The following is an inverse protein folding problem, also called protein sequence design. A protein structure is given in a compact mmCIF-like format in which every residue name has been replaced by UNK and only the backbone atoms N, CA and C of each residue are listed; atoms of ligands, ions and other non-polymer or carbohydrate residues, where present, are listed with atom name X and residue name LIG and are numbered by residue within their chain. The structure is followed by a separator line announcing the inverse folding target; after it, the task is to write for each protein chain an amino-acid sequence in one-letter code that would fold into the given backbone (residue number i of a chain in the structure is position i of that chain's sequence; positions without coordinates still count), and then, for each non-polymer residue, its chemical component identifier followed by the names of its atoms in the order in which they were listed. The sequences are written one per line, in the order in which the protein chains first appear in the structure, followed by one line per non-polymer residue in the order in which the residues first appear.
data_IF_225721828274
#
_entry.id   IF_225721828274
#
_cell.length_a   1.000
_cell.length_b   1.000
_cell.length_c   1.000
_cell.angle_alpha   90.00
_cell.angle_beta   90.00
_cell.angle_gamma   90.00
#
_symmetry.space_group_name_H-M   'P 1'
#
loop_
_entity.id
_entity.type
_entity.pdbx_description
1 polymer ?
#
# COMPACT_ATOMS: atom_id res chain seq x y z
N UNK A 1 -14.12 -62.97 -1.61
CA UNK A 1 -12.91 -62.19 -0.73
C UNK A 1 -13.66 -61.73 0.53
N UNK A 2 -12.87 -62.19 2.13
CA UNK A 2 -13.46 -61.59 3.49
C UNK A 2 -13.67 -59.80 3.31
N UNK A 3 -14.69 -59.76 3.68
CA UNK A 3 -15.07 -58.21 3.83
C UNK A 3 -14.29 -57.37 4.57
N UNK A 4 -13.79 -58.18 5.79
CA UNK A 4 -12.40 -57.58 6.59
C UNK A 4 -10.84 -57.45 5.60
N UNK A 5 -11.06 -58.86 5.00
CA UNK A 5 -9.53 -58.19 3.91
C UNK A 5 -9.50 -57.40 3.15
N UNK A 6 -10.91 -57.16 2.24
CA UNK A 6 -11.11 -55.71 1.67
C UNK A 6 -10.87 -54.62 2.27
N UNK A 7 -11.46 -54.61 3.48
CA UNK A 7 -11.32 -53.33 4.65
C UNK A 7 -9.65 -53.32 5.11
N UNK A 8 -9.20 -54.12 5.02
CA UNK A 8 -7.18 -54.30 6.01
C UNK A 8 -6.65 -53.79 4.93
N UNK A 9 -7.00 -54.61 2.81
CA UNK A 9 -6.41 -53.80 1.89
C UNK A 9 -6.33 -52.39 1.47
N UNK A 10 -7.49 -51.48 1.86
CA UNK A 10 -8.14 -50.25 1.24
C UNK A 10 -7.51 -49.46 2.24
N UNK A 11 -7.03 -49.93 3.69
CA UNK A 11 -6.27 -49.05 5.06
C UNK A 11 -5.16 -49.17 4.48
N UNK A 12 -4.27 -50.03 4.20
CA UNK A 12 -2.89 -50.07 3.72
C UNK A 12 -2.44 -49.15 2.35
N UNK A 13 -3.55 -50.20 1.12
CA UNK A 13 -3.24 -48.58 0.30
C UNK A 13 -3.14 -47.09 0.43
N UNK A 14 -4.38 -46.65 1.15
CA UNK A 14 -4.19 -45.74 1.69
C UNK A 14 -3.40 -45.17 2.45
N UNK A 15 -2.73 -45.73 3.53
CA UNK A 15 -1.90 -45.39 4.21
C UNK A 15 -0.18 -45.78 3.40
N UNK A 16 -0.03 -46.17 2.60
CA UNK A 16 1.09 -46.44 1.37
C UNK A 16 1.34 -44.62 0.57
N UNK A 17 -0.45 -44.79 0.15
CA UNK A 17 -0.23 -43.35 -0.92
C UNK A 17 0.04 -42.39 -0.03
N UNK A 18 -0.18 -42.67 1.29
CA UNK A 18 -0.33 -40.84 2.19
C UNK A 18 1.00 -41.05 2.51
N UNK A 19 1.81 -42.29 2.53
CA UNK A 19 3.43 -42.03 2.65
C UNK A 19 4.16 -41.51 1.71
N UNK A 20 3.82 -41.72 0.42
CA UNK A 20 4.33 -41.67 -1.21
C UNK A 20 3.92 -40.02 -1.08
N UNK A 21 3.08 -39.85 -0.90
CA UNK A 21 2.85 -38.16 -1.17
C UNK A 21 3.44 -37.66 0.02
N UNK A 22 3.65 -37.83 1.06
CA UNK A 22 4.52 -37.31 1.89
C UNK A 22 6.19 -37.00 1.65
N UNK A 23 6.68 -38.21 0.85
CA UNK A 23 7.73 -38.34 0.77
C UNK A 23 7.85 -37.91 -0.34
N UNK A 24 7.03 -37.96 -1.69
CA UNK A 24 6.90 -36.90 -2.67
C UNK A 24 7.13 -35.40 -2.62
N UNK A 25 6.16 -34.71 -1.23
CA UNK A 25 6.28 -33.49 -1.15
C UNK A 25 7.47 -33.07 -0.47
N UNK A 26 8.45 -33.92 0.50
CA UNK A 26 9.81 -33.28 0.90
C UNK A 26 10.99 -34.23 0.02
N UNK A 27 10.80 -34.68 -0.90
CA UNK A 27 11.66 -34.93 -1.84
C UNK A 27 11.66 -33.64 -2.76
N UNK A 28 10.61 -33.80 -3.32
CA UNK A 28 10.30 -31.75 -4.39
C UNK A 28 10.75 -30.74 -3.35
N UNK A 29 10.46 -30.68 -2.41
CA UNK A 29 10.60 -30.22 -1.15
C UNK A 29 12.69 -29.66 -0.96
N UNK A 30 13.10 -30.73 -0.94
CA UNK A 30 15.05 -30.98 -1.17
C UNK A 30 15.04 -30.49 -2.55
N UNK A 31 14.14 -31.03 -3.53
CA UNK A 31 14.80 -30.83 -4.97
C UNK A 31 14.61 -29.17 -5.35
N UNK A 32 13.64 -28.47 -4.51
CA UNK A 32 13.28 -27.03 -4.84
C UNK A 32 14.51 -26.11 -4.04
N UNK A 33 15.28 -26.65 -2.78
CA UNK A 33 16.57 -26.23 -1.92
C UNK A 33 17.67 -26.28 -2.82
N UNK A 34 17.28 -27.22 -4.13
CA UNK A 34 18.68 -26.96 -4.65
C UNK A 34 18.48 -26.24 -6.15
N UNK A 35 17.25 -25.20 -6.17
CA UNK A 35 17.74 -24.28 -7.26
C UNK A 35 18.84 -23.53 -7.31
N UNK A 36 19.21 -23.30 -8.35
CA UNK A 36 20.79 -22.76 -8.70
C UNK A 36 20.87 -21.21 -7.49
N UNK A 37 21.90 -21.23 -7.06
CA UNK A 37 21.94 -20.07 -6.23
C UNK A 37 22.20 -18.88 -7.45
N UNK A 38 21.26 -18.20 -7.43
CA UNK A 38 20.83 -17.27 -8.18
C UNK A 38 21.58 -16.34 -7.40
N UNK A 39 22.64 -15.73 -7.07
CA UNK A 39 22.76 -14.56 -5.85
C UNK A 39 21.72 -13.53 -6.24
N UNK A 40 21.12 -13.38 -5.66
CA UNK A 40 19.89 -12.66 -5.33
C UNK A 40 20.32 -11.12 -4.90
N UNK A 41 20.34 -10.67 -6.03
CA UNK A 41 20.49 -8.98 -5.41
C UNK A 41 20.13 -8.38 -4.07
N UNK A 42 20.71 -8.42 -2.63
CA UNK A 42 19.92 -7.85 -1.91
C UNK A 42 20.78 -6.42 -1.91
N UNK A 43 19.97 -5.04 -2.06
CA UNK A 43 20.57 -4.15 -1.92
C UNK A 43 21.57 -3.70 -0.49
N UNK A 44 22.49 -2.99 -0.29
CA UNK A 44 23.22 -2.97 0.44
C UNK A 44 23.15 -2.23 1.81
N UNK A 45 21.73 -1.62 1.62
CA UNK A 45 21.26 -0.71 2.91
C UNK A 45 20.20 -1.75 3.58
N UNK A 46 19.82 -2.95 2.87
CA UNK A 46 19.09 -4.10 3.38
C UNK A 46 19.89 -4.80 4.34
N UNK A 47 21.22 -5.23 3.55
CA UNK A 47 22.02 -6.30 4.40
C UNK A 47 22.62 -5.44 5.87
N UNK A 48 22.60 -4.23 5.62
CA UNK A 48 23.23 -2.81 6.79
C UNK A 48 22.26 -3.46 8.10
N UNK A 49 20.84 -3.57 7.35
CA UNK A 49 19.39 -3.17 8.09
C UNK A 49 19.38 -4.35 8.82
N UNK A 50 19.60 -5.75 8.46
CA UNK A 50 19.48 -7.28 8.71
C UNK A 50 20.22 -7.41 9.65
N UNK A 51 22.05 -6.65 9.48
CA UNK A 51 23.04 -7.18 10.32
C UNK A 51 22.70 -6.38 11.54
N UNK A 52 21.88 -5.10 11.81
CA UNK A 52 21.36 -4.48 12.63
C UNK A 52 20.52 -5.13 13.38
N UNK A 53 19.31 -5.39 12.88
CA UNK A 53 18.32 -6.39 13.38
C UNK A 53 18.98 -7.68 14.10
N UNK A 54 19.65 -8.25 13.40
CA UNK A 54 19.82 -9.89 13.70
C UNK A 54 20.81 -9.66 15.08
N UNK A 55 21.36 -8.44 15.01
CA UNK A 55 22.49 -8.43 16.74
C UNK A 55 21.94 -8.01 17.90
N UNK A 56 19.92 -8.20 17.89
CA UNK A 56 19.74 -7.58 18.53
C UNK A 56 19.02 -5.94 19.45
N UNK A 57 20.08 -5.16 18.43
CA UNK A 57 20.49 -3.76 18.94
C UNK A 57 19.29 -2.73 18.58
N UNK A 58 18.69 -3.11 17.72
CA UNK A 58 17.23 -2.29 18.03
C UNK A 58 15.89 -2.50 17.67
N UNK A 59 14.75 -2.39 17.99
CA UNK A 59 13.46 -2.84 17.76
C UNK A 59 13.28 -2.52 16.42
N UNK A 60 12.38 -3.43 15.28
CA UNK A 60 11.76 -3.84 13.87
C UNK A 60 11.44 -2.35 13.52
N UNK A 61 11.07 -1.20 14.11
CA UNK A 61 11.00 0.08 13.93
C UNK A 61 11.87 1.14 13.35
N UNK A 62 12.67 0.88 14.19
CA UNK A 62 14.34 1.42 14.13
C UNK A 62 15.35 0.74 12.74
N UNK A 63 15.26 -0.18 12.91
CA UNK A 63 15.54 -0.85 11.89
C UNK A 63 15.22 -0.35 10.59
N UNK A 64 14.00 -0.15 10.48
CA UNK A 64 13.07 0.40 9.25
C UNK A 64 13.18 2.02 8.58
N UNK A 65 13.14 2.47 10.04
CA UNK A 65 13.24 3.70 9.97
C UNK A 65 14.99 3.68 9.40
N UNK A 66 15.86 2.93 9.61
CA UNK A 66 17.42 3.54 8.91
C UNK A 66 17.10 2.81 7.38
N UNK A 67 16.65 1.67 7.24
CA UNK A 67 16.52 1.16 5.59
C UNK A 67 15.91 2.68 5.07
N UNK A 68 15.19 3.02 5.21
CA UNK A 68 14.36 4.29 4.30
C UNK A 68 15.63 5.55 4.50
N UNK A 69 16.13 5.66 5.65
CA UNK A 69 16.94 6.89 5.75
C UNK A 69 18.51 6.38 4.63
N UNK A 70 18.63 5.09 4.82
CA UNK A 70 19.93 4.73 3.56
C UNK A 70 19.51 4.88 2.26
N UNK A 71 18.39 4.02 1.87
CA UNK A 71 17.51 4.60 0.37
C UNK A 71 17.35 6.07 0.31
N UNK A 72 17.61 7.06 1.07
CA UNK A 72 17.29 8.42 0.66
C UNK A 72 18.79 8.48 0.55
N UNK A 73 19.83 8.64 1.40
CA UNK A 73 20.92 9.21 1.01
C UNK A 73 21.53 8.64 -0.55
N UNK A 74 21.40 7.07 -0.75
CA UNK A 74 21.26 6.52 -1.99
C UNK A 74 20.99 7.35 -3.13
N UNK A 75 19.68 7.36 -2.66
CA UNK A 75 18.56 8.30 -3.76
C UNK A 75 18.84 9.58 -4.40
N UNK A 76 19.82 10.35 -3.03
CA UNK A 76 20.04 11.60 -3.61
C UNK A 76 21.64 11.32 -4.14
N UNK A 77 22.32 10.41 -3.37
CA UNK A 77 23.51 10.63 -4.60
C UNK A 77 23.21 10.33 -5.31
N UNK A 78 22.52 8.83 -6.21
CA UNK A 78 22.24 9.37 -7.41
C UNK A 78 21.98 10.35 -8.21
N UNK A 79 20.71 11.27 -7.68
CA UNK A 79 20.31 12.34 -8.57
C UNK A 79 22.01 13.28 -8.29
N UNK A 80 22.54 13.47 -7.68
CA UNK A 80 23.57 14.55 -7.42
C UNK A 80 24.76 14.11 -8.22
N UNK A 81 25.16 12.99 -8.31
CA UNK A 81 26.11 12.20 -9.09
C UNK A 81 26.31 12.06 -10.30
N UNK A 82 25.06 11.52 -11.14
CA UNK A 82 24.56 10.82 -11.81
C UNK A 82 23.27 11.87 -12.84
N UNK A 83 22.53 11.86 -12.09
CA UNK A 83 21.40 12.65 -12.71
C UNK A 83 21.77 14.58 -13.09
N UNK A 84 21.91 15.17 -12.03
CA UNK A 84 22.76 16.79 -12.13
C UNK A 84 24.35 16.31 -12.12
N UNK A 85 24.75 16.12 -12.97
CA UNK A 85 26.29 16.21 -13.20
C UNK A 85 26.34 17.17 -14.41
N UNK A 86 25.51 17.87 -14.75
CA UNK A 86 25.18 18.75 -16.14
C UNK A 86 25.40 18.08 -17.72
N UNK A 87 26.38 18.08 -18.11
CA UNK A 87 26.33 18.10 -19.56
C UNK A 87 26.38 16.41 -19.38
N UNK A 88 27.26 15.91 -18.63
CA UNK A 88 27.60 14.55 -18.51
C UNK A 88 26.04 13.62 -18.00
N UNK A 89 24.91 13.91 -17.50
CA UNK A 89 23.81 13.69 -16.72
C UNK A 89 23.71 12.09 -17.41
N UNK A 90 23.22 11.14 -16.86
CA UNK A 90 23.41 9.61 -17.08
C UNK A 90 24.71 9.59 -17.74
N UNK A 91 25.82 9.30 -17.67
CA UNK A 91 27.00 9.11 -17.87
C UNK A 91 27.84 8.32 -17.22
N UNK A 92 28.13 6.63 -17.34
CA UNK A 92 29.27 6.02 -16.52
C UNK A 92 30.12 6.58 -16.38
N UNK A 93 30.61 7.56 -16.93
CA UNK A 93 32.02 8.18 -16.23
C UNK A 93 32.38 8.84 -14.91
N UNK A 94 30.78 8.83 -14.19
CA UNK A 94 30.46 9.83 -12.90
C UNK A 94 31.19 8.70 -11.65
N UNK A 95 30.82 7.48 -12.11
CA UNK A 95 30.38 6.39 -11.08
C UNK A 95 32.00 5.85 -10.53
N UNK A 96 33.02 6.00 -10.65
CA UNK A 96 34.54 5.67 -10.33
C UNK A 96 33.71 4.21 -9.00
N UNK A 97 33.93 3.07 -9.49
CA UNK A 97 33.77 2.05 -8.73
C UNK A 97 32.78 1.00 -8.45
N UNK A 98 31.55 1.48 -8.90
CA UNK A 98 30.62 0.44 -9.13
C UNK A 98 30.19 -0.32 -10.64
N UNK A 99 30.24 -1.60 -10.37
CA UNK A 99 30.00 -2.48 -11.74
C UNK A 99 28.75 -2.43 -12.64
N UNK A 100 27.78 -1.57 -12.10
CA UNK A 100 26.38 -1.35 -12.76
C UNK A 100 25.72 0.40 -12.87
N UNK A 101 25.60 0.73 -13.92
CA UNK A 101 25.07 2.22 -13.97
C UNK A 101 23.74 1.91 -12.98
N UNK A 102 23.50 3.23 -12.35
CA UNK A 102 22.04 3.14 -11.19
C UNK A 102 20.87 3.10 -12.19
N UNK A 103 19.77 2.18 -11.43
CA UNK A 103 18.61 1.77 -12.10
C UNK A 103 17.86 3.05 -11.25
N UNK A 104 16.20 2.84 -12.85
CA UNK A 104 15.64 3.98 -12.47
C UNK A 104 14.13 3.16 -11.70
N UNK A 105 12.86 3.51 -10.86
CA UNK A 105 11.33 3.42 -11.78
C UNK A 105 11.03 4.38 -11.38
N UNK A 106 9.83 4.90 -12.45
CA UNK A 106 9.28 5.92 -12.36
C UNK A 106 7.29 5.31 -12.10
N UNK A 107 6.97 5.87 -11.17
CA UNK A 107 5.38 5.77 -10.89
C UNK A 107 4.99 6.41 -12.09
N UNK A 108 3.99 6.27 -12.50
CA UNK A 108 2.85 6.54 -13.36
C UNK A 108 1.45 6.62 -13.02
N UNK A 109 0.47 7.38 -12.46
CA UNK A 109 -0.33 7.82 -12.06
C UNK A 109 -1.39 7.06 -13.42
N UNK A 110 -2.02 6.04 -13.25
CA UNK A 110 -3.06 5.67 -14.07
C UNK A 110 -4.35 6.12 -14.30
N UNK A 111 -4.25 6.82 -15.90
CA UNK A 111 -5.19 7.77 -16.42
C UNK A 111 -7.06 7.75 -16.16
N UNK A 112 -6.82 6.84 -16.01
CA UNK A 112 -8.45 6.65 -15.43
C UNK A 112 -9.13 5.81 -14.11
N UNK A 113 -7.54 6.08 -13.02
CA UNK A 113 -7.81 6.02 -11.49
C UNK A 113 -8.64 7.20 -10.61
N UNK A 114 -9.23 6.61 -9.80
CA UNK A 114 -9.11 7.50 -8.65
C UNK A 114 -7.93 7.59 -7.52
N UNK A 115 -7.89 8.27 -6.72
CA UNK A 115 -6.96 8.78 -6.03
C UNK A 115 -6.94 7.47 -5.12
N UNK A 116 -7.51 7.01 -4.31
CA UNK A 116 -7.25 5.79 -3.47
C UNK A 116 -6.55 4.88 -4.21
N UNK A 117 -6.36 4.32 -5.78
CA UNK A 117 -5.68 3.52 -6.60
C UNK A 117 -4.77 4.08 -6.99
N UNK A 118 -4.55 5.28 -6.89
CA UNK A 118 -3.48 6.28 -7.51
C UNK A 118 -2.28 5.97 -6.36
N UNK A 119 -2.66 5.66 -5.14
CA UNK A 119 -1.93 5.82 -3.83
C UNK A 119 -1.68 4.36 -3.75
N UNK A 120 -2.26 3.35 -3.74
CA UNK A 120 -1.90 2.19 -3.70
C UNK A 120 -0.47 1.50 -4.61
N UNK A 121 -1.42 1.74 -5.70
CA UNK A 121 0.34 1.88 -6.90
C UNK A 121 1.27 2.89 -6.54
N UNK A 122 1.47 3.88 -5.81
CA UNK A 122 2.47 4.88 -5.50
C UNK A 122 3.36 3.90 -4.57
N UNK A 123 2.30 3.60 -3.54
CA UNK A 123 3.05 2.85 -2.59
C UNK A 123 4.16 1.77 -3.04
N UNK A 124 3.05 0.96 -3.50
CA UNK A 124 3.81 -0.51 -3.90
C UNK A 124 4.80 -0.42 -4.85
N UNK A 125 4.89 0.70 -5.85
CA UNK A 125 6.08 1.10 -6.43
C UNK A 125 6.99 1.09 -6.25
N UNK A 126 7.18 2.41 -4.81
CA UNK A 126 8.02 2.76 -4.02
C UNK A 126 8.81 1.04 -3.08
N UNK A 127 7.64 0.34 -2.76
CA UNK A 127 8.53 -1.29 -2.00
C UNK A 127 9.33 -1.71 -3.26
N UNK A 128 8.50 -1.63 -4.38
CA UNK A 128 9.59 -2.32 -6.04
C UNK A 128 10.92 -1.79 -5.35
N UNK A 129 10.73 -0.16 -5.57
CA UNK A 129 11.74 0.44 -5.94
C UNK A 129 13.15 0.36 -4.29
N UNK A 130 12.49 0.01 -3.26
CA UNK A 130 13.54 -0.27 -2.04
C UNK A 130 14.04 -1.51 -2.21
N UNK A 131 13.16 -2.25 -2.58
CA UNK A 131 13.23 -4.16 -2.68
C UNK A 131 14.65 -4.07 -4.04
N UNK A 132 14.32 -3.33 -4.61
CA UNK A 132 15.19 -3.34 -6.04
C UNK A 132 16.22 -2.56 -6.54
N UNK A 133 16.65 -2.08 -5.19
CA UNK A 133 17.89 -0.89 -5.43
C UNK A 133 17.64 0.02 -6.41
N UNK A 134 16.48 0.91 -6.68
CA UNK A 134 16.21 1.55 -8.36
C UNK A 134 16.05 2.98 -7.26
N UNK A 135 16.65 3.92 -7.77
CA UNK A 135 15.66 5.54 -7.77
C UNK A 135 14.70 5.35 -7.88
N UNK A 136 13.87 6.16 -6.59
CA UNK A 136 11.81 5.98 -7.43
C UNK A 136 11.64 7.78 -7.86
N UNK A 137 10.91 7.73 -8.84
CA UNK A 137 10.28 8.81 -9.08
C UNK A 137 8.48 8.98 -9.34
N UNK A 138 8.18 10.05 -9.37
CA UNK A 138 6.54 10.14 -9.45
C UNK A 138 6.31 11.09 -10.28
N UNK A 139 6.16 10.50 -11.50
CA UNK A 139 5.37 11.13 -12.81
C UNK A 139 3.83 11.09 -12.09
N UNK A 140 3.16 12.10 -11.80
CA UNK A 140 1.96 12.26 -11.68
C UNK A 140 1.99 13.93 -12.09
N UNK A 141 1.10 14.04 -12.85
CA UNK A 141 1.03 15.36 -13.33
C UNK A 141 -0.91 15.86 -13.19
N UNK A 142 -1.29 14.96 -12.51
CA UNK A 142 -2.91 15.30 -13.03
C UNK A 142 -3.10 14.39 -14.54
N UNK A 143 -4.50 13.40 -14.59
CA UNK A 143 -4.74 13.24 -15.18
C UNK A 143 -6.08 13.52 -15.82
N UNK A 144 -6.65 13.53 -17.08
CA UNK A 144 -7.64 14.22 -17.41
C UNK A 144 -9.01 13.35 -17.26
N UNK A 145 -9.23 11.96 -17.17
CA UNK A 145 -10.45 11.25 -16.70
C UNK A 145 -10.58 11.17 -15.13
N UNK A 146 -9.52 10.60 -14.63
CA UNK A 146 -9.09 9.91 -13.59
C UNK A 146 -8.86 11.08 -12.25
N UNK A 147 -8.30 10.94 -11.96
CA UNK A 147 -7.54 12.20 -10.94
C UNK A 147 -6.56 13.22 -11.36
N UNK A 148 -7.93 14.27 -11.14
CA UNK A 148 -6.99 16.04 -11.91
C UNK A 148 -6.02 16.62 -11.31
N UNK A 149 -5.97 16.10 -9.98
CA UNK A 149 -5.14 16.58 -9.26
C UNK A 149 -3.41 16.03 -9.25
N UNK A 150 -2.40 16.42 -9.46
CA UNK A 150 -1.10 16.71 -9.44
C UNK A 150 -0.19 16.13 -8.27
N UNK A 151 0.66 15.58 -8.03
CA UNK A 151 1.69 14.92 -6.57
C UNK A 151 1.43 16.36 -6.19
N UNK A 152 2.13 17.24 -6.62
CA UNK A 152 2.69 18.67 -5.64
C UNK A 152 1.27 19.91 -5.17
N UNK A 153 0.16 19.38 -5.39
CA UNK A 153 -1.31 19.79 -5.24
C UNK A 153 -1.59 18.82 -3.87
N UNK A 154 -1.48 17.66 -3.72
CA UNK A 154 -1.76 17.32 -2.49
C UNK A 154 -0.41 16.88 -1.28
N UNK A 155 0.50 16.14 -2.04
CA UNK A 155 1.50 15.91 -1.37
C UNK A 155 3.08 16.80 -1.05
N UNK A 156 3.88 16.93 -0.12
CA UNK A 156 5.03 17.48 -0.24
C UNK A 156 5.98 16.22 -0.37
N UNK A 157 7.07 16.74 -0.36
CA UNK A 157 8.18 15.55 -0.60
C UNK A 157 7.99 15.02 0.34
N UNK A 158 8.81 13.82 0.68
CA UNK A 158 8.90 13.06 2.21
C UNK A 158 10.10 13.72 2.72
N UNK A 159 10.37 13.41 3.89
CA UNK A 159 11.14 14.12 4.68
C UNK A 159 11.87 13.02 5.67
N UNK A 160 13.05 12.68 5.86
CA UNK A 160 13.23 11.91 6.63
C UNK A 160 14.10 11.86 7.34
N UNK A 161 14.48 12.68 9.05
CA UNK A 161 15.24 13.39 9.58
C UNK A 161 15.31 14.74 9.16
N UNK A 162 16.41 15.13 8.45
CA UNK A 162 16.37 16.25 7.88
C UNK A 162 17.11 16.68 6.44
N UNK A 163 16.36 14.98 6.04
CA UNK A 163 16.72 15.19 4.15
C UNK A 163 15.46 15.33 3.38
N UNK A 164 15.26 15.98 2.41
CA UNK A 164 14.18 15.97 1.50
C UNK A 164 14.35 14.74 0.47
N UNK A 165 13.36 13.88 0.03
CA UNK A 165 13.44 12.70 -1.09
C UNK A 165 13.20 13.54 -2.29
N UNK A 166 13.73 13.87 -2.96
CA UNK A 166 12.83 14.65 -4.42
C UNK A 166 12.65 13.60 -5.32
N UNK A 167 11.52 13.45 -5.00
CA UNK A 167 10.80 12.21 -6.14
C UNK A 167 9.94 13.12 -7.45
N UNK A 168 9.45 13.80 -7.42
CA UNK A 168 9.10 14.77 -8.16
C UNK A 168 9.88 14.48 -9.47
N UNK A 169 9.15 13.84 -10.32
CA UNK A 169 9.92 13.61 -11.73
C UNK A 169 10.09 14.43 -12.69
N UNK A 170 9.07 15.56 -12.52
CA UNK A 170 9.19 17.09 -13.50
C UNK A 170 10.09 17.94 -12.80
N UNK A 171 10.25 18.21 -11.36
CA UNK A 171 11.35 18.56 -10.84
C UNK A 171 12.56 17.90 -11.11
N UNK A 172 12.89 16.80 -11.28
CA UNK A 172 14.00 16.32 -11.00
C UNK A 172 14.70 16.41 -12.83
N UNK A 173 13.59 16.27 -13.54
CA UNK A 173 13.77 16.39 -15.02
C UNK A 173 14.50 18.17 -15.34
N UNK A 174 13.55 19.01 -14.84
CA UNK A 174 13.82 20.66 -14.82
C UNK A 174 15.23 21.02 -14.02
N UNK A 175 15.25 20.59 -12.91
CA UNK A 175 16.89 20.43 -12.19
C UNK A 175 17.99 19.93 -12.86
N UNK A 176 17.52 18.83 -13.40
CA UNK A 176 18.95 18.33 -14.35
C UNK A 176 19.00 19.19 -15.55
N UNK A 177 18.12 19.22 -16.40
CA UNK A 177 18.09 20.65 -17.49
C UNK A 177 18.57 22.07 -17.14
N UNK A 178 18.44 22.59 -15.92
CA UNK A 178 19.05 23.79 -15.32
C UNK A 178 20.31 23.63 -14.98
N UNK A 179 21.01 22.35 -14.96
CA UNK A 179 22.14 21.93 -14.61
C UNK A 179 23.16 22.22 -15.71
N UNK A 180 22.48 21.82 -16.61
CA UNK A 180 22.88 21.55 -18.00
C UNK A 180 23.29 20.06 -18.79
N UNK A 181 21.91 19.01 -18.36
CA UNK A 181 21.46 18.26 -19.36
C UNK A 181 20.98 18.70 -20.23
N UNK A 182 21.09 17.67 -21.16
CA UNK A 182 20.73 18.16 -22.89
C UNK A 182 18.76 17.14 -22.63
N UNK A 183 18.36 18.46 -23.02
CA UNK A 183 17.08 17.61 -23.25
C UNK A 183 16.70 16.37 -23.96
N UNK A 184 17.22 16.23 -25.20
CA UNK A 184 17.19 15.22 -26.06
C UNK A 184 18.40 14.03 -25.36
N UNK A 185 18.42 14.33 -24.07
CA UNK A 185 18.81 13.28 -23.25
C UNK A 185 18.08 12.26 -22.61
N UNK A 186 17.19 13.00 -22.34
CA UNK A 186 16.33 13.17 -21.12
C UNK A 186 14.91 12.48 -22.13
N UNK A 187 14.52 12.87 -23.44
CA UNK A 187 13.98 12.03 -24.68
C UNK A 187 14.18 11.13 -25.30
N UNK A 188 15.41 10.44 -24.90
CA UNK A 188 16.35 9.35 -25.75
C UNK A 188 16.20 8.29 -24.24
N UNK A 189 15.77 8.97 -23.18
CA UNK A 189 15.76 7.41 -21.80
C UNK A 189 14.22 7.39 -22.14
N UNK A 190 13.13 8.61 -21.99
CA UNK A 190 11.99 8.62 -21.63
C UNK A 190 11.12 7.53 -23.29
N UNK A 191 11.97 7.37 -24.34
CA UNK A 191 12.02 6.27 -25.38
C UNK A 191 12.51 4.90 -25.28
N UNK A 192 13.26 4.92 -24.25
CA UNK A 192 13.54 3.42 -23.79
C UNK A 192 13.14 3.14 -22.92
N UNK A 193 12.06 3.58 -21.88
CA UNK A 193 11.50 2.93 -21.10
C UNK A 193 10.98 1.54 -21.62
N UNK A 194 11.45 0.58 -20.41
CA UNK A 194 10.46 -0.22 -20.24
C UNK A 194 8.51 -0.49 -19.83
N UNK A 195 7.97 0.31 -20.12
CA UNK A 195 6.75 0.27 -19.39
C UNK A 195 5.83 -0.97 -18.80
N UNK A 196 5.65 -0.91 -18.44
CA UNK A 196 4.58 -1.80 -17.05
C UNK A 196 3.64 -1.40 -16.58
N UNK A 197 1.78 -1.29 -17.53
CA UNK A 197 1.07 -1.25 -16.98
C UNK A 197 0.33 -2.30 -15.86
N UNK A 198 -0.51 -1.86 -14.79
CA UNK A 198 -1.20 -2.77 -14.06
C UNK A 198 -2.50 -2.42 -14.72
N UNK A 199 -2.84 -3.11 -15.48
CA UNK A 199 -4.54 -3.36 -16.17
C UNK A 199 -5.37 -3.78 -15.08
N UNK A 200 -6.40 -2.82 -14.86
CA UNK A 200 -7.11 -3.68 -14.07
C UNK A 200 -8.40 -4.34 -14.88
N UNK A 201 -7.90 -5.43 -14.96
CA UNK A 201 -9.15 -6.43 -16.03
C UNK A 201 -10.02 -6.59 -14.71
N UNK A 202 -11.28 -5.89 -15.07
CA UNK A 202 -12.95 -6.66 -14.37
C UNK A 202 -12.78 -7.68 -15.38
N UNK A 203 -12.17 -8.89 -14.92
CA UNK A 203 -12.65 -10.22 -14.87
C UNK A 203 -14.40 -10.21 -14.13
N UNK A 204 -15.60 -9.65 -14.70
CA UNK A 204 -16.65 -9.43 -14.49
C UNK A 204 -17.73 -11.16 -13.87
N UNK A 205 -16.68 -12.45 -14.37
CA UNK A 205 -16.97 -14.04 -14.19
C UNK A 205 -16.69 -14.41 -12.87
N UNK A 206 -15.76 -14.12 -12.05
CA UNK A 206 -15.39 -14.04 -10.55
C UNK A 206 -14.78 -13.30 -9.72
N UNK A 207 -15.78 -13.42 -8.13
CA UNK A 207 -15.95 -12.21 -7.04
C UNK A 207 -14.88 -12.33 -6.49
N UNK A 208 -13.67 -13.61 -6.40
CA UNK A 208 -12.78 -13.24 -6.05
C UNK A 208 -11.72 -12.41 -6.51
N UNK A 209 -11.68 -12.77 -7.98
CA UNK A 209 -10.00 -12.31 -9.31
C UNK A 209 -9.89 -11.28 -9.16
N UNK A 210 -10.69 -10.07 -8.81
CA UNK A 210 -10.75 -8.50 -9.16
C UNK A 210 -9.64 -7.71 -8.41
N UNK A 211 -8.74 -8.45 -7.62
CA UNK A 211 -7.63 -7.74 -6.44
C UNK A 211 -6.28 -8.39 -6.87
N UNK A 212 -6.19 -9.26 -7.74
CA UNK A 212 -4.90 -10.02 -7.71
C UNK A 212 -4.92 -10.21 -9.14
N UNK A 213 -5.24 -10.00 -10.12
CA UNK A 213 -5.00 -10.44 -11.07
C UNK A 213 -3.99 -8.88 -11.73
N UNK A 214 -3.00 -8.65 -11.03
CA UNK A 214 -1.82 -8.14 -11.50
C UNK A 214 -1.52 -8.28 -13.46
N UNK A 215 -1.62 -7.43 -13.78
CA UNK A 215 -1.22 -7.64 -15.23
C UNK A 215 -0.46 -8.39 -15.55
N UNK A 216 -0.42 -9.31 -17.14
CA UNK A 216 0.50 -9.96 -17.43
C UNK A 216 1.77 -9.65 -17.56
N UNK A 217 1.85 -8.44 -17.41
CA UNK A 217 2.82 -7.28 -16.97
C UNK A 217 4.05 -7.68 -15.30
N UNK A 218 2.68 -7.39 -14.79
CA UNK A 218 3.17 -7.63 -13.16
C UNK A 218 3.40 -9.27 -12.64
N UNK A 219 2.66 -9.99 -13.52
CA UNK A 219 3.01 -11.52 -12.87
C UNK A 219 4.18 -11.73 -13.30
N UNK A 220 5.42 -11.21 -14.45
CA UNK A 220 6.57 -10.88 -14.62
C UNK A 220 7.44 -10.86 -13.59
N UNK A 221 6.86 -9.67 -12.70
CA UNK A 221 8.00 -9.12 -11.43
C UNK A 221 7.62 -10.03 -10.40
N UNK A 222 6.92 -10.90 -10.78
CA UNK A 222 7.00 -11.95 -9.33
C UNK A 222 7.39 -13.06 -9.97
N UNK A 223 8.78 -13.56 -9.30
CA UNK A 223 9.45 -14.74 -9.01
C UNK A 223 8.72 -16.32 -8.56
N UNK A 224 7.83 -16.44 -9.64
CA UNK A 224 7.15 -17.67 -8.88
C UNK A 224 8.03 -18.95 -9.15
N UNK A 225 8.02 -20.10 -8.39
CA UNK A 225 8.85 -21.11 -8.24
C UNK A 225 9.55 -21.93 -9.90
N UNK A 226 8.62 -21.36 -10.80
CA UNK A 226 8.91 -21.68 -11.57
C UNK A 226 10.43 -21.02 -12.97
N UNK A 227 10.87 -21.86 -12.77
CA UNK A 227 12.50 -21.25 -13.90
C UNK A 227 12.31 -20.37 -14.88
N UNK A 228 11.61 -20.27 -15.61
CA UNK A 228 11.21 -19.49 -16.83
C UNK A 228 10.94 -17.95 -16.45
N UNK A 229 10.02 -18.01 -14.98
CA UNK A 229 9.63 -16.33 -14.86
C UNK A 229 10.51 -15.60 -14.17
N UNK A 230 11.38 -16.50 -13.33
CA UNK A 230 12.49 -16.07 -12.93
C UNK A 230 13.48 -15.13 -13.57
N UNK A 231 13.53 -16.10 -15.44
CA UNK A 231 14.59 -14.95 -15.80
C UNK A 231 13.64 -13.77 -16.72
N UNK A 232 12.17 -14.12 -16.83
CA UNK A 232 11.63 -12.91 -16.81
C UNK A 232 12.00 -11.71 -16.02
N UNK A 233 11.90 -12.15 -15.07
CA UNK A 233 12.15 -11.29 -13.62
C UNK A 233 13.54 -10.27 -13.53
N UNK A 234 14.33 -10.86 -14.11
CA UNK A 234 15.66 -10.57 -14.38
C UNK A 234 15.93 -9.44 -15.31
N UNK A 235 15.19 -10.00 -16.29
CA UNK A 235 14.99 -9.55 -17.20
C UNK A 235 14.44 -8.15 -17.17
N UNK A 236 13.48 -7.79 -16.65
CA UNK A 236 12.63 -6.69 -16.05
C UNK A 236 13.62 -5.96 -15.45
N UNK A 237 14.51 -6.45 -14.28
CA UNK A 237 15.68 -5.88 -13.14
C UNK A 237 16.70 -5.57 -14.07
N UNK A 238 17.06 -5.84 -15.17
CA UNK A 238 18.14 -5.64 -16.15
C UNK A 238 17.53 -4.12 -16.96
N UNK A 239 16.58 -3.71 -16.59
CA UNK A 239 16.90 -2.31 -17.74
C UNK A 239 17.03 -1.41 -16.45
N UNK A 240 17.74 -0.62 -16.98
CA UNK A 240 18.07 0.93 -16.09
C UNK A 240 16.71 1.22 -16.29
N UNK A 241 15.89 1.96 -16.98
CA UNK A 241 14.28 2.63 -16.19
C UNK A 241 13.35 1.78 -16.92
N UNK A 242 12.22 1.94 -15.55
CA UNK A 242 10.94 1.18 -15.49
C UNK A 242 9.94 2.18 -15.33
N UNK A 243 9.09 1.97 -16.31
CA UNK A 243 8.08 3.47 -15.77
C UNK A 243 6.75 2.09 -15.49
N UNK A 244 6.27 2.11 -14.25
CA UNK A 244 5.71 1.93 -13.77
C UNK A 244 3.95 2.51 -13.48
N UNK A 245 2.92 2.04 -14.62
CA UNK A 245 1.66 2.48 -14.57
C UNK A 245 0.34 1.71 -13.48
N UNK A 246 0.83 1.98 -12.22
CA UNK A 246 -0.22 1.30 -11.38
C UNK A 246 -1.36 1.75 -10.36
N UNK A 247 -2.42 0.75 -10.05
CA UNK A 247 -3.39 0.99 -10.00
C UNK A 247 -4.24 0.08 -8.87
N UNK A 248 -3.01 -0.94 -8.05
CA UNK A 248 -3.66 -2.05 -7.43
C UNK A 248 -2.37 -1.65 -6.39
N UNK A 249 -2.77 -2.47 -5.27
CA UNK A 249 -2.26 -2.52 -3.72
C UNK A 249 -1.23 -4.23 -4.10
N UNK A 250 0.03 -4.58 -5.20
CA UNK A 250 0.31 -5.18 -4.92
C UNK A 250 1.61 -5.54 -4.15
N UNK A 251 1.85 -4.44 -3.59
CA UNK A 251 2.89 -4.86 -2.49
C UNK A 251 2.99 -6.02 -1.81
N UNK A 252 1.94 -6.88 -0.96
CA UNK A 252 2.15 -8.38 -0.56
C UNK A 252 2.62 -8.94 -1.56
N UNK A 253 2.54 -8.92 -2.80
CA UNK A 253 2.75 -10.14 -3.75
C UNK A 253 4.37 -9.69 -3.81
N UNK A 254 5.29 -8.92 -3.33
CA UNK A 254 6.30 -8.20 -3.57
C UNK A 254 6.97 -8.92 -2.67
N UNK A 255 6.49 -9.06 -1.50
CA UNK A 255 7.57 -9.70 -0.33
C UNK A 255 6.76 -11.14 0.64
N UNK A 256 5.46 -11.81 0.14
CA UNK A 256 5.06 -13.06 0.66
C UNK A 256 5.29 -13.58 -0.60
N UNK A 257 5.06 -13.56 -1.82
CA UNK A 257 5.03 -14.33 -2.56
C UNK A 257 6.82 -14.59 -2.92
N UNK A 258 7.89 -13.87 -2.50
CA UNK A 258 9.29 -13.51 -2.91
C UNK A 258 9.79 -14.49 -1.73
N UNK A 259 10.87 -15.66 -1.81
CA UNK A 259 11.62 -15.97 -0.96
C UNK A 259 12.56 -15.45 -0.34
N UNK A 260 12.81 -14.47 -0.91
CA UNK A 260 14.20 -13.79 -0.20
C UNK A 260 13.27 -12.41 0.87
N UNK A 261 12.87 -11.80 0.18
CA UNK A 261 11.78 -10.90 0.88
C UNK A 261 10.65 -11.41 2.02
N UNK A 262 10.68 -12.46 1.81
CA UNK A 262 9.79 -13.48 2.88
C UNK A 262 10.72 -13.32 4.03
N UNK A 263 11.97 -13.80 4.02
CA UNK A 263 13.08 -14.17 5.26
C UNK A 263 13.80 -12.60 6.07
N UNK A 264 13.41 -11.57 5.03
CA UNK A 264 13.31 -10.31 5.38
C UNK A 264 12.12 -9.96 6.50
N UNK A 265 11.52 -10.13 5.97
CA UNK A 265 10.17 -8.94 6.61
C UNK A 265 10.14 -10.53 7.95
N UNK A 266 9.70 -11.72 7.89
CA UNK A 266 10.36 -12.79 8.85
C UNK A 266 10.59 -12.62 10.14
N UNK A 267 11.93 -11.69 9.98
CA UNK A 267 12.95 -11.52 10.56
C UNK A 267 12.30 -10.16 11.04
N UNK A 268 11.38 -9.12 11.43
CA UNK A 268 10.90 -8.29 12.07
C UNK A 268 9.71 -9.01 12.53
N UNK A 269 9.12 -9.83 12.54
CA UNK A 269 8.41 -10.62 13.70
C UNK A 269 8.83 -11.51 14.41
N UNK A 270 8.75 -11.67 15.76
CA UNK A 270 9.96 -12.20 16.80
C UNK A 270 8.77 -13.91 16.41
N UNK A 271 8.96 -15.13 15.50
CA UNK A 271 8.27 -16.42 16.05
C UNK A 271 9.34 -17.55 14.95
N UNK A 272 9.30 -18.52 15.79
CA UNK A 272 10.03 -19.70 15.59
C UNK A 272 9.67 -20.82 14.66
N UNK A 273 8.24 -20.14 13.76
CA UNK A 273 7.97 -22.16 12.63
C UNK A 273 7.70 -21.32 11.30
N UNK A 274 8.30 -21.65 10.18
CA UNK A 274 8.47 -21.76 9.17
C UNK A 274 7.07 -21.11 8.39
N UNK A 275 6.08 -22.21 8.52
CA UNK A 275 5.20 -22.42 7.82
C UNK A 275 3.68 -21.85 8.39
N UNK A 276 3.42 -21.08 9.42
CA UNK A 276 2.56 -20.21 10.41
C UNK A 276 2.75 -18.69 9.92
N UNK A 277 4.22 -18.52 9.14
CA UNK A 277 4.51 -17.18 8.83
C UNK A 277 3.62 -16.38 7.56
N UNK A 278 3.74 -17.69 6.42
CA UNK A 278 3.13 -16.86 5.13
C UNK A 278 2.00 -16.33 5.23
N UNK A 279 0.80 -17.00 5.92
CA UNK A 279 -0.20 -16.34 6.61
C UNK A 279 -0.24 -14.82 7.01
N UNK A 280 1.00 -14.78 7.42
CA UNK A 280 0.93 -13.85 8.69
C UNK A 280 1.63 -12.83 8.17
N UNK A 281 2.05 -13.15 7.22
CA UNK A 281 3.02 -12.26 5.99
C UNK A 281 2.01 -11.10 5.21
N UNK A 282 1.18 -11.41 4.68
CA UNK A 282 -0.01 -11.07 4.35
C UNK A 282 -0.89 -9.95 5.46
N UNK A 283 -0.46 -9.98 6.39
CA UNK A 283 -0.74 -9.22 8.00
C UNK A 283 0.36 -8.26 8.00
N UNK A 284 1.33 -8.29 7.53
CA UNK A 284 2.42 -8.03 8.20
C UNK A 284 2.38 -5.83 7.16
N UNK A 285 1.69 -5.43 8.05
CA UNK A 285 1.15 -3.29 8.02
C UNK A 285 2.34 -3.02 7.08
N UNK A 286 3.03 -3.11 6.45
CA UNK A 286 4.54 -2.41 5.89
C UNK A 286 3.92 -1.47 5.64
N UNK A 287 2.43 -0.70 5.03
CA UNK A 287 1.57 0.49 4.41
C UNK A 287 1.81 1.32 6.06
N UNK A 288 1.21 1.06 6.70
CA UNK A 288 1.12 1.81 8.16
C UNK A 288 2.54 2.17 8.41
N UNK A 289 3.71 1.96 8.19
CA UNK A 289 4.96 2.41 8.49
C UNK A 289 5.33 3.20 7.69
N UNK A 290 5.07 3.13 6.12
CA UNK A 290 5.99 3.73 5.01
C UNK A 290 5.02 4.82 4.72
N UNK A 291 3.63 4.53 5.06
CA UNK A 291 2.65 6.10 4.58
C UNK A 291 3.01 6.75 5.04
N UNK A 292 2.76 7.09 6.40
CA UNK A 292 3.28 8.68 7.20
C UNK A 292 4.65 9.51 6.52
N UNK A 293 5.56 8.75 6.23
CA UNK A 293 6.60 9.04 5.61
C UNK A 293 6.27 9.91 4.36
N UNK A 294 5.20 8.68 3.23
CA UNK A 294 5.16 9.51 1.78
C UNK A 294 3.95 10.39 1.89
N UNK A 295 3.35 9.80 2.42
CA UNK A 295 1.96 10.99 2.33
C UNK A 295 1.57 11.59 3.25
N UNK A 296 2.85 12.62 3.01
CA UNK A 296 2.25 14.10 4.26
C UNK A 296 1.54 14.99 2.93
N UNK A 297 0.45 15.72 3.62
CA UNK A 297 -0.31 16.77 2.55
C UNK A 297 0.42 18.22 2.64
N UNK A 298 0.08 18.64 1.54
CA UNK A 298 0.42 20.26 1.93
C UNK A 298 0.22 20.74 2.36
N UNK A 299 0.79 22.22 2.81
CA UNK A 299 0.35 22.85 4.50
C UNK A 299 -0.89 23.32 4.36
N UNK A 300 -1.32 23.83 3.04
CA UNK A 300 -3.19 24.45 2.67
C UNK A 300 -3.64 23.25 2.85
N UNK A 301 -3.42 21.97 2.64
CA UNK A 301 -4.65 20.67 2.84
C UNK A 301 -4.26 20.24 4.87
N UNK A 302 -3.06 20.64 4.49
CA UNK A 302 -2.83 20.10 6.49
C UNK A 302 -3.69 21.02 7.09
N UNK A 303 -3.24 22.22 7.02
CA UNK A 303 -4.44 23.15 7.73
C UNK A 303 -5.89 22.81 7.82
N UNK A 304 -6.44 22.51 6.95
CA UNK A 304 -7.54 22.14 6.54
C UNK A 304 -8.18 21.20 7.75
N UNK A 305 -7.19 20.05 7.50
CA UNK A 305 -7.35 18.88 8.05
C UNK A 305 -7.48 19.06 9.76
N UNK A 306 -6.38 20.14 10.26
CA UNK A 306 -6.43 20.57 11.47
C UNK A 306 -7.20 21.28 12.01
N UNK A 307 -7.88 22.31 11.07
CA UNK A 307 -9.14 23.16 11.74
C UNK A 307 -10.27 22.15 11.60
N UNK A 308 -10.86 21.00 10.91
CA UNK A 308 -11.55 20.33 11.05
C UNK A 308 -11.97 19.04 12.25
N UNK A 309 -10.52 18.65 12.45
CA UNK A 309 -9.96 18.11 13.45
C UNK A 309 -10.23 18.97 14.72
N UNK A 310 -10.17 20.21 14.38
CA UNK A 310 -10.33 20.99 15.47
C UNK A 310 -11.49 21.07 15.91
N UNK A 311 -12.40 21.20 15.04
CA UNK A 311 -14.30 21.52 14.87
C UNK A 311 -15.14 20.23 15.18
N UNK A 312 -14.72 19.14 14.78
CA UNK A 312 -15.44 17.96 14.90
C UNK A 312 -15.11 17.27 15.45
N UNK A 313 -13.67 17.01 16.17
CA UNK A 313 -12.88 16.38 17.13
C UNK A 313 -12.92 16.88 18.39
N UNK A 314 -13.42 18.52 18.35
CA UNK A 314 -12.91 19.52 19.85
C UNK A 314 -13.36 18.38 21.35
N UNK A 315 -14.27 18.10 21.28
CA UNK A 315 -14.42 16.98 22.57
C UNK A 315 -13.71 15.93 22.41
N UNK A 316 -12.81 15.89 21.92
CA UNK A 316 -11.81 13.90 21.66
C UNK A 316 -10.58 14.73 22.08
N UNK A 317 -10.57 15.96 21.32
CA UNK A 317 -9.36 16.26 21.90
C UNK A 317 -8.98 16.67 23.75
N UNK A 318 -10.06 17.53 23.83
CA UNK A 318 -10.71 18.02 25.49
C UNK A 318 -10.58 16.82 26.19
N UNK A 319 -11.22 15.54 25.81
CA UNK A 319 -11.88 14.47 26.75
C UNK A 319 -10.87 13.31 26.12
N UNK A 320 -9.99 12.69 25.84
CA UNK A 320 -9.54 11.92 24.92
C UNK A 320 -9.51 10.27 24.96
N UNK A 321 -9.98 10.21 26.64
CA UNK A 321 -10.02 8.74 27.42
C UNK A 321 -11.57 8.30 27.64
N UNK A 322 -11.94 9.40 27.41
CA UNK A 322 -13.97 9.38 27.17
C UNK A 322 -14.44 9.52 26.77
N UNK A 323 -13.78 9.96 25.45
CA UNK A 323 -14.93 10.19 24.08
C UNK A 323 -14.32 9.51 23.17
N UNK A 324 -15.16 8.43 22.34
CA UNK A 324 -14.72 7.48 21.20
C UNK A 324 -15.13 8.38 20.19
N UNK A 325 -14.72 7.96 18.91
CA UNK A 325 -14.49 8.20 17.62
C UNK A 325 -15.15 7.11 16.52
N UNK A 326 -16.36 6.92 15.91
CA UNK A 326 -16.38 5.99 15.06
C UNK A 326 -16.39 6.38 13.70
N UNK A 327 -15.95 6.07 13.05
CA UNK A 327 -15.95 6.40 11.83
C UNK A 327 -16.23 5.88 10.68
N UNK A 328 -17.20 6.13 10.06
CA UNK A 328 -17.95 5.00 9.10
C UNK A 328 -18.08 5.91 7.59
N UNK A 329 -17.64 4.86 6.85
CA UNK A 329 -17.23 5.09 5.04
C UNK A 329 -18.45 4.35 4.45
N UNK A 330 -19.09 5.25 3.73
CA UNK A 330 -20.40 4.34 2.64
C UNK A 330 -19.80 5.01 1.30
N UNK A 331 -19.23 4.07 0.40
CA UNK A 331 -19.28 4.31 -0.67
C UNK A 331 -20.79 3.73 -1.52
N UNK A 332 -21.20 4.26 -2.63
CA UNK A 332 -22.27 3.83 -3.57
C UNK A 332 -22.73 4.63 -4.37
N UNK A 333 -21.93 4.18 -5.48
CA UNK A 333 -21.98 4.59 -7.30
C UNK A 333 -23.03 3.61 -7.36
N UNK A 334 -23.47 4.21 -7.90
CA UNK A 334 -24.97 4.30 -8.42
C UNK A 334 -24.53 3.23 -10.38
N UNK A 335 -23.21 4.14 -10.55
CA UNK A 335 -22.54 3.56 -11.67
C UNK A 335 -21.63 2.02 -11.24
N UNK A 336 -21.50 1.55 -10.43
CA UNK A 336 -20.50 0.31 -10.00
C UNK A 336 -21.67 -0.46 -8.99
N UNK A 337 -22.03 -1.70 -9.99
CA UNK A 337 -22.78 -2.49 -9.13
C UNK A 337 -22.45 -3.05 -7.91
N UNK A 338 -21.31 -3.19 -7.72
CA UNK A 338 -20.85 -3.53 -6.44
C UNK A 338 -20.89 -2.60 -5.41
N UNK A 339 -20.92 -1.56 -5.34
CA UNK A 339 -21.23 -0.35 -4.26
C UNK A 339 -22.77 -0.04 -4.14
N UNK A 340 -23.67 -0.01 -5.50
CA UNK A 340 -24.92 0.38 -5.84
C UNK A 340 -25.62 -0.68 -4.51
N UNK A 341 -25.56 -2.29 -4.85
CA UNK A 341 -26.57 -3.12 -4.38
C UNK A 341 -26.04 -3.05 -2.81
N UNK A 342 -25.54 -2.84 -2.07
CA UNK A 342 -25.04 -2.41 -0.94
C UNK A 342 -26.00 -1.89 -0.36
N UNK A 343 -27.20 -2.67 1.00
CA UNK A 343 -28.04 -1.73 1.46
C UNK A 343 -27.13 -0.54 2.82
N UNK A 344 -27.87 0.24 2.94
CA UNK A 344 -26.75 1.46 3.66
C UNK A 344 -27.63 1.05 4.93
N UNK A 345 -28.31 0.78 5.60
CA UNK A 345 -28.78 0.31 7.00
C UNK A 345 -28.02 -1.19 7.70
N UNK A 346 -27.04 -1.90 6.61
CA UNK A 346 -26.15 -2.17 7.50
C UNK A 346 -24.80 -1.75 7.62
N UNK A 347 -24.82 -0.68 7.34
CA UNK A 347 -23.34 0.25 8.22
C UNK A 347 -24.16 0.88 9.91
N UNK A 348 -25.34 1.13 9.55
CA UNK A 348 -26.22 1.55 10.80
C UNK A 348 -25.78 0.04 11.76
N UNK A 349 -26.83 -0.71 11.16
CA UNK A 349 -26.72 -2.03 12.04
C UNK A 349 -25.33 -2.49 12.97
N UNK A 350 -24.28 -2.58 12.50
CA UNK A 350 -22.85 -2.43 12.68
C UNK A 350 -22.72 -1.44 13.48
N UNK A 351 -22.99 0.08 13.55
CA UNK A 351 -22.68 0.72 14.39
C UNK A 351 -23.23 0.93 15.41
N UNK A 352 -24.59 0.52 15.17
CA UNK A 352 -25.24 0.41 16.64
C UNK A 352 -24.80 -0.71 17.68
N UNK A 353 -24.45 -1.87 16.85
CA UNK A 353 -23.71 -2.96 17.54
C UNK A 353 -22.53 -2.73 18.41
N UNK A 354 -21.93 -2.15 17.63
CA UNK A 354 -20.26 -1.15 17.71
C UNK A 354 -20.27 -0.54 18.92
N UNK A 355 -21.11 0.40 19.01
CA UNK A 355 -21.01 1.61 20.38
C UNK A 355 -22.53 0.66 21.00
N UNK A 356 -23.08 -0.17 21.27
CA UNK A 356 -23.86 -0.67 22.24
C UNK A 356 -22.82 -2.03 23.42
N UNK A 357 -21.32 -2.06 22.51
CA UNK A 357 -19.98 -2.74 22.89
C UNK A 357 -19.29 -2.32 23.83
N UNK A 358 -18.90 -0.95 23.66
CA UNK A 358 -18.09 -0.09 24.35
C UNK A 358 -18.83 -0.49 25.91
N UNK A 359 -17.22 0.02 26.65
CA UNK A 359 -17.08 0.14 28.02
C UNK A 359 -17.84 1.52 28.32
N UNK A 360 -19.32 1.18 28.77
CA UNK A 360 -19.73 2.53 29.17
C UNK A 360 -19.28 3.29 30.47
N UNK A 361 -18.22 2.34 31.22
CA UNK A 361 -17.67 3.24 32.51
C UNK A 361 -16.59 3.85 31.92
N UNK A 362 -15.88 3.86 30.67
CA UNK A 362 -14.92 4.32 30.21
C UNK A 362 -15.20 5.62 29.47
N UNK A 363 -15.94 5.23 28.44
CA UNK A 363 -16.56 6.16 27.51
C UNK A 363 -17.94 6.85 27.65
N UNK A 364 -17.96 7.55 27.96
CA UNK A 364 -18.94 8.89 28.08
C UNK A 364 -20.01 9.46 26.75
N UNK A 365 -18.72 9.50 25.64
CA UNK A 365 -19.23 10.85 24.49
C UNK A 365 -18.60 9.43 23.39
N UNK A 366 -20.24 9.22 22.19
CA UNK A 366 -19.49 8.80 20.99
C UNK A 366 -19.77 9.45 20.26
N UNK A 367 -18.39 10.14 18.93
CA UNK A 367 -18.31 10.75 18.25
C UNK A 367 -18.60 10.27 16.64
N UNK A 368 -20.00 9.85 15.75
CA UNK A 368 -19.81 9.55 14.58
C UNK A 368 -19.33 10.18 13.60
N UNK A 369 -18.33 10.23 13.31
CA UNK A 369 -17.84 10.59 11.80
C UNK A 369 -18.20 9.65 10.75
N UNK A 370 -19.13 10.15 9.39
CA UNK A 370 -19.54 10.10 8.73
C UNK A 370 -18.93 10.40 7.52
N UNK A 371 -18.35 9.32 6.69
CA UNK A 371 -17.90 10.22 5.25
C UNK A 371 -18.84 9.35 3.65
N UNK A 372 -19.38 9.73 2.78
CA UNK A 372 -20.22 9.17 1.79
C UNK A 372 -20.28 10.20 0.70
N UNK A 373 -20.31 9.34 -0.43
CA UNK A 373 -21.01 10.05 -2.14
C UNK A 373 -22.13 9.72 -1.92
N UNK A 374 -23.08 8.95 -0.99
CA UNK A 374 -24.55 8.87 -1.05
C UNK A 374 -25.31 10.01 -0.05
N UNK A 375 -25.32 11.05 -0.53
CA UNK A 375 -26.11 12.43 -0.11
C UNK A 375 -27.53 11.41 1.41
N UNK A 376 -27.98 10.98 0.96
CA UNK A 376 -29.27 10.64 2.11
C UNK A 376 -28.16 10.05 3.19
N UNK A 377 -27.06 9.47 3.07
CA UNK A 377 -26.78 8.52 4.16
C UNK A 377 -26.63 9.75 5.39
N UNK A 378 -26.56 11.09 5.29
CA UNK A 378 -26.50 11.89 6.46
C UNK A 378 -27.76 11.92 7.41
N UNK A 379 -28.94 12.08 6.30
CA UNK A 379 -30.26 12.19 7.40
C UNK A 379 -30.48 10.94 7.96
N UNK A 380 -30.25 9.71 6.85
CA UNK A 380 -30.63 8.28 7.43
C UNK A 380 -29.89 7.99 8.84
N UNK A 381 -28.65 8.96 8.81
CA UNK A 381 -27.97 8.28 10.71
C UNK A 381 -28.52 9.56 11.28
N UNK A 382 -29.05 10.42 10.95
CA UNK A 382 -29.66 11.60 12.11
C UNK A 382 -30.53 10.94 12.67
N UNK A 383 -31.68 10.37 11.87
CA UNK A 383 -32.71 9.72 12.18
C UNK A 383 -32.42 8.77 12.99
N UNK A 384 -31.54 7.63 12.56
CA UNK A 384 -31.02 6.31 13.43
C UNK A 384 -30.75 6.55 14.55
N UNK A 385 -29.63 7.34 14.91
CA UNK A 385 -29.22 7.70 15.75
C UNK A 385 -30.02 8.75 17.35
N UNK A 386 -30.74 9.59 16.95
CA UNK A 386 -31.50 10.61 17.13
C UNK A 386 -32.95 9.53 18.96
N UNK A 387 -33.09 8.47 18.06
CA UNK A 387 -33.54 7.47 18.78
C UNK A 387 -32.96 6.22 19.53
N UNK A 388 -31.67 6.49 18.82
CA UNK A 388 -30.61 5.55 20.10
C UNK A 388 -30.16 6.11 21.44
N UNK A 389 -30.76 5.82 22.10
CA UNK A 389 -30.54 5.62 23.93
C UNK A 389 -29.52 4.56 24.37
N UNK A 390 -28.14 5.15 24.66
CA UNK A 390 -27.25 4.09 25.79
C UNK A 390 -27.17 4.80 26.73
N UNK A 391 -27.66 4.26 28.05
CA UNK A 391 -27.21 4.69 29.49
C UNK A 391 -25.69 5.04 29.77
N UNK A 392 -25.52 6.19 29.82
CA UNK A 392 -24.49 6.67 30.15
C UNK A 392 -23.37 6.86 28.85
N UNK A 393 -23.89 7.02 27.88
CA UNK A 393 -23.10 7.61 26.74
C UNK A 393 -23.94 7.98 25.45
N UNK A 394 -23.28 9.78 25.32
CA UNK A 394 -23.59 10.94 24.50
C UNK A 394 -23.41 10.28 23.06
N UNK A 395 -24.57 10.70 22.76
CA UNK A 395 -24.18 9.91 20.96
C UNK A 395 -24.49 11.56 20.09
N UNK A 396 -23.09 11.88 19.34
CA UNK A 396 -23.06 12.80 18.42
C UNK A 396 -22.77 12.23 16.97
N UNK A 397 -23.67 12.61 16.01
CA UNK A 397 -23.32 12.35 14.75
C UNK A 397 -22.57 13.91 13.81
N UNK A 398 -21.45 13.69 13.64
CA UNK A 398 -20.73 14.64 12.48
C UNK A 398 -20.48 14.45 11.34
N UNK A 399 -20.65 15.04 10.18
CA UNK A 399 -20.26 15.30 8.89
C UNK A 399 -19.67 16.16 8.13
N UNK A 400 -18.46 15.88 7.14
CA UNK A 400 -18.40 16.98 6.64
C UNK A 400 -19.04 16.85 5.42
N UNK A 401 -19.74 18.46 5.19
CA UNK A 401 -20.88 18.09 4.31
C UNK A 401 -19.71 17.98 2.88
N UNK A 402 -19.82 17.51 1.93
CA UNK A 402 -19.17 16.88 0.42
C UNK A 402 -20.28 17.93 -0.70
N UNK A 403 -19.86 18.94 -0.55
CA UNK A 403 -20.83 20.03 -1.32
C UNK A 403 -19.84 19.81 -2.57
N UNK A 404 -19.14 18.40 -2.64
CA UNK A 404 -17.92 18.50 -4.32
C UNK A 404 -18.76 18.01 -5.36
N UNK A 405 -19.48 17.79 -6.23
CA UNK A 405 -20.12 16.80 -6.91
C UNK A 405 -19.52 15.70 -7.90
N UNK A 406 -19.67 14.69 -7.75
CA UNK A 406 -18.57 13.06 -8.67
C UNK A 406 -17.81 13.71 -9.76
N UNK A 407 -17.41 14.95 -9.43
CA UNK A 407 -16.35 15.73 -10.74
C UNK A 407 -14.97 15.20 -9.75
N UNK A 408 -14.33 15.08 -10.56
CA UNK A 408 -12.81 14.32 -10.27
C UNK A 408 -11.28 15.78 -10.15
N UNK A 409 -11.96 16.83 -9.95
CA UNK A 409 -11.62 17.86 -9.73
C UNK A 409 -10.15 18.42 -8.86
N UNK A 410 -9.19 18.94 -8.72
CA UNK A 410 -8.50 19.29 -7.72
C UNK A 410 -9.15 19.68 -6.51
N UNK A 411 -10.32 20.58 -6.36
CA UNK A 411 -10.77 20.72 -5.16
C UNK A 411 -11.62 19.24 -4.76
N UNK A 412 -12.06 18.52 -5.39
CA UNK A 412 -12.91 16.90 -5.02
C UNK A 412 -11.64 16.30 -4.37
N UNK A 413 -10.86 15.91 -5.31
CA UNK A 413 -9.47 15.18 -4.73
C UNK A 413 -9.02 15.74 -3.22
N UNK A 414 -8.68 17.13 -2.75
CA UNK A 414 -8.19 17.55 -1.57
C UNK A 414 -9.32 17.22 -0.87
N UNK A 415 -10.08 17.62 -1.25
CA UNK A 415 -11.43 17.44 0.25
C UNK A 415 -11.64 15.78 0.22
N UNK A 416 -11.17 15.02 -0.62
CA UNK A 416 -11.58 13.13 -0.37
C UNK A 416 -9.94 13.19 0.30
N UNK A 417 -9.02 13.78 0.10
CA UNK A 417 -8.38 13.91 1.17
C UNK A 417 -7.97 14.48 2.51
N UNK A 418 -8.75 15.38 3.14
CA UNK A 418 -9.09 15.84 4.02
C UNK A 418 -9.78 14.48 4.67
N UNK A 419 -10.99 14.33 4.29
CA UNK A 419 -11.83 13.09 4.71
C UNK A 419 -11.11 11.90 5.25
N UNK A 420 -10.41 11.59 4.46
CA UNK A 420 -9.31 10.38 5.27
C UNK A 420 -8.73 10.97 6.17
N UNK A 421 -7.81 11.57 5.91
CA UNK A 421 -6.90 12.33 7.04
C UNK A 421 -7.56 12.20 8.18
N UNK A 422 -9.16 13.15 8.36
CA UNK A 422 -9.35 12.99 9.86
C UNK A 422 -10.01 12.14 9.96
N UNK A 423 -11.05 10.90 9.12
CA UNK A 423 -10.95 9.86 9.10
C UNK A 423 -10.19 8.54 9.78
N UNK A 424 -8.75 8.99 9.32
CA UNK A 424 -7.52 8.00 10.28
C UNK A 424 -7.46 8.51 11.58
N UNK A 425 -8.59 9.81 12.50
CA UNK A 425 -8.54 9.97 13.56
C UNK A 425 -9.19 9.11 14.72
N UNK A 426 -9.93 8.17 13.83
CA UNK A 426 -11.40 7.42 14.60
C UNK A 426 -10.62 6.35 15.06
N UNK A 427 -11.13 6.30 16.18
CA UNK A 427 -10.70 5.00 17.37
C UNK A 427 -11.28 3.63 16.72
N UNK A 428 -12.33 3.47 15.70
CA UNK A 428 -12.61 2.66 15.09
C UNK A 428 -13.54 2.78 13.98
N UNK A 429 -13.60 1.80 12.54
CA UNK A 429 -13.98 2.32 11.39
C UNK A 429 -14.86 0.77 11.31
N UNK A 430 -15.82 1.53 10.24
CA UNK A 430 -16.93 0.95 9.48
C UNK A 430 -16.63 1.46 7.86
N UNK A 431 -16.13 0.59 7.24
CA UNK A 431 -16.05 0.50 5.86
C UNK A 431 -16.79 -0.10 5.12
N UNK A 432 -16.84 0.62 3.68
CA UNK A 432 -17.23 -0.39 2.51
C UNK A 432 -16.78 -1.49 1.90
N UNK A 433 -16.51 -2.53 2.11
CA UNK A 433 -16.05 -3.28 1.48
C UNK A 433 -15.70 -3.09 0.18
N UNK A 434 -14.59 -3.62 -0.04
CA UNK A 434 -13.85 -3.24 -1.63
C UNK A 434 -13.44 -1.58 -2.18
N UNK A 435 -14.14 -0.67 -1.43
CA UNK A 435 -13.59 0.70 -1.17
C UNK A 435 -11.86 0.97 -1.20
N UNK A 436 -11.12 1.55 -2.06
CA UNK A 436 -9.99 1.49 -2.17
C UNK A 436 -9.26 2.53 -0.97
N UNK A 437 -10.84 3.18 -0.17
CA UNK A 437 -10.42 4.03 0.75
C UNK A 437 -10.20 3.41 1.96
N UNK A 438 -10.17 2.03 2.16
CA UNK A 438 -9.90 1.17 2.67
C UNK A 438 -8.42 0.71 3.02
N UNK A 439 -7.67 1.45 2.27
CA UNK A 439 -6.23 2.08 3.08
C UNK A 439 -5.62 2.77 4.31
N UNK A 440 -6.77 3.39 4.99
CA UNK A 440 -7.29 3.96 6.11
C UNK A 440 -7.06 2.64 7.42
N UNK A 441 -7.87 1.56 6.76
CA UNK A 441 -7.43 0.17 8.02
C UNK A 441 -5.92 -0.25 7.85
N UNK A 442 -5.62 0.16 6.99
CA UNK A 442 -3.72 0.38 6.47
C UNK A 442 -3.33 0.91 7.23
N UNK A 443 -3.40 2.11 7.48
CA UNK A 443 -2.53 3.29 8.25
C UNK A 443 -2.46 2.92 10.02
N UNK A 444 -3.67 1.98 10.41
CA UNK A 444 -3.43 2.35 11.83
C UNK A 444 -3.40 1.41 12.90
N UNK A 445 -2.90 0.12 12.41
CA UNK A 445 -3.01 -1.08 13.13
C UNK A 445 -4.35 -1.61 13.47
N UNK A 446 -5.44 -1.11 13.15
CA UNK A 446 -7.12 -1.78 13.85
C UNK A 446 -7.58 -2.61 12.75
N UNK A 447 -6.88 -4.28 13.70
CA UNK A 447 -8.01 -5.05 13.64
C UNK A 447 -9.41 -5.19 13.74
N UNK A 448 -10.32 -4.85 12.43
CA UNK A 448 -11.60 -4.66 12.38
C UNK A 448 -12.57 -5.84 11.99
N UNK A 449 -13.25 -5.73 12.72
CA UNK A 449 -14.73 -6.88 12.07
C UNK A 449 -15.26 -6.12 10.40
N UNK A 450 -14.89 -7.28 9.71
CA UNK A 450 -16.06 -7.34 8.44
C UNK A 450 -17.06 -7.57 9.36
N UNK A 451 -18.45 -7.06 9.47
CA UNK A 451 -19.70 -7.21 9.71
C UNK A 451 -20.35 -7.76 8.55
#
# INVERSE_FOLDING_TARGET
MNQKTLYKTIGISLLVFQVVMVVYMLFNRKRSSFATSHKLFVPHYFNETLSYADKGLAPPKEAFEKMLYLYQQYHQSVLDSYVFSGRNCFSNGVIQGHEKSPQFVVFKAHMYSGYGNIIMGLFSTLLYALLSNRVFLVNWNGGEVGCHASLSQLLKDPVLKSHSLMWNYADVKSKSIENGCPRERWESIERNWLHMESTVYHDRSKLSYRYFKCSKGFAQILPTYLSKENEKFNQINSKDFIEMEAAQYFAPSLYADNDVYYQLFSKFEKKNMDWELVPQLYRINIFEKLAPFLFKPIDTIQNKIDEYEKELFGEKLANPDSTFILGVQIRKNLQENLFHNTPVSIYWDCAKQRISALDTKKYKKVIIFLTSDYVPAYDEAKHVFSEMKIKGIEISLVHMPQNVPKSRSVESVQTALVDLYVMMKADDLIMSEKSTCKFIEIFDNIYKLVC
#
